data_IF_001572473881
#
_entry.id   IF_001572473881
#
_cell.length_a   1.000
_cell.length_b   1.000
_cell.length_c   1.000
_cell.angle_alpha   90.00
_cell.angle_beta   90.00
_cell.angle_gamma   90.00
#
_symmetry.space_group_name_H-M   'P 1'
#
loop_
_entity.id
_entity.type
_entity.pdbx_description
1 polymer ?
#
# COMPACT_ATOMS: atom_id res chain seq x y z
N UNK A 1 21.41 -11.00 2.60
CA UNK A 1 21.69 -10.61 1.48
C UNK A 1 21.12 -8.75 1.40
N UNK A 2 21.98 -7.66 1.73
CA UNK A 2 20.96 -6.35 1.26
C UNK A 2 20.45 -6.55 0.29
N UNK A 3 19.07 -5.62 0.62
CA UNK A 3 18.30 -5.27 -0.08
C UNK A 3 18.74 -3.62 -0.87
N UNK A 4 18.56 -4.00 -2.12
CA UNK A 4 19.37 -2.21 -3.28
C UNK A 4 17.98 -1.96 -2.86
N UNK A 5 18.46 -0.71 -1.93
CA UNK A 5 17.25 0.02 -1.53
C UNK A 5 16.99 1.11 -2.91
N UNK A 6 15.83 1.75 -2.84
CA UNK A 6 15.18 2.41 -3.76
C UNK A 6 15.80 3.92 -3.97
N UNK A 7 16.56 4.15 -5.29
CA UNK A 7 17.39 5.25 -5.56
C UNK A 7 16.46 6.43 -6.39
N UNK A 8 16.24 7.76 -5.39
CA UNK A 8 15.31 8.40 -5.83
C UNK A 8 15.99 9.95 -5.89
N UNK A 9 15.18 10.69 -6.80
CA UNK A 9 15.66 12.03 -7.01
C UNK A 9 15.02 13.25 -7.01
N UNK A 10 15.68 14.70 -6.05
CA UNK A 10 15.16 16.06 -6.06
C UNK A 10 15.53 16.94 -6.56
N UNK A 11 14.78 18.13 -7.11
CA UNK A 11 15.12 18.91 -7.37
C UNK A 11 14.90 20.27 -6.58
N UNK A 12 15.21 20.00 -5.26
CA UNK A 12 15.52 21.34 -4.37
C UNK A 12 16.57 21.50 -3.68
N UNK A 13 16.96 22.86 -3.57
CA UNK A 13 18.74 23.28 -3.14
C UNK A 13 18.67 22.58 -1.36
N UNK A 14 19.72 22.22 -1.44
CA UNK A 14 19.80 21.58 -0.36
C UNK A 14 19.96 20.26 0.01
N UNK A 15 19.22 19.26 -1.02
CA UNK A 15 18.53 18.12 -0.89
C UNK A 15 18.23 17.46 -2.34
N UNK A 16 18.11 18.28 -3.48
CA UNK A 16 18.26 17.59 -4.58
C UNK A 16 19.72 16.77 -5.14
N UNK A 17 19.59 15.58 -5.91
CA UNK A 17 19.92 14.93 -6.32
C UNK A 17 19.64 13.19 -5.89
N UNK A 18 20.32 12.17 -6.33
CA UNK A 18 20.41 10.39 -6.16
C UNK A 18 20.79 10.09 -4.73
N UNK A 19 20.00 9.34 -3.92
CA UNK A 19 20.33 9.13 -2.97
C UNK A 19 20.30 7.53 -2.75
N UNK A 20 21.30 6.59 -2.45
CA UNK A 20 21.40 4.99 -1.79
C UNK A 20 21.83 5.02 -0.37
N UNK A 21 21.85 3.65 -0.36
CA UNK A 21 23.04 3.04 0.78
C UNK A 21 24.03 2.46 -0.32
N UNK A 22 25.35 2.69 0.22
CA UNK A 22 26.73 2.42 -0.30
C UNK A 22 26.89 1.18 0.85
N UNK A 23 26.96 -0.13 0.51
CA UNK A 23 27.48 -1.42 1.22
C UNK A 23 28.99 -1.17 0.46
N UNK A 24 30.28 -1.42 1.69
CA UNK A 24 31.70 -1.41 0.85
C UNK A 24 32.10 -2.79 1.06
N UNK A 25 32.22 -3.73 0.11
CA UNK A 25 32.81 -4.76 -0.34
C UNK A 25 34.47 -4.61 -0.59
N UNK A 26 35.40 -4.23 0.20
CA UNK A 26 37.03 -4.61 0.05
C UNK A 26 38.07 -4.14 1.55
N UNK A 27 38.63 -5.14 1.56
CA UNK A 27 39.99 -4.87 3.36
C UNK A 27 40.78 -4.39 3.13
N UNK A 28 40.83 -3.00 1.52
CA UNK A 28 41.90 -2.34 1.41
C UNK A 28 41.57 -0.77 1.61
N UNK A 29 39.78 -0.61 2.04
CA UNK A 29 39.52 1.20 2.42
C UNK A 29 39.29 1.06 4.06
N UNK A 30 40.02 1.82 4.79
CA UNK A 30 39.31 1.72 6.84
C UNK A 30 38.18 2.48 6.83
N UNK A 31 37.13 1.63 7.50
CA UNK A 31 36.39 1.95 7.84
C UNK A 31 34.70 1.54 7.08
N UNK A 32 34.02 0.58 7.49
CA UNK A 32 32.78 -0.04 7.21
C UNK A 32 31.90 1.00 6.65
N UNK A 33 31.96 1.44 5.61
CA UNK A 33 30.33 2.05 4.58
C UNK A 33 29.05 1.53 4.87
N UNK A 34 28.44 1.67 5.96
CA UNK A 34 27.04 1.45 6.36
C UNK A 34 26.39 2.76 6.78
N UNK A 35 26.28 3.24 5.48
CA UNK A 35 25.67 5.07 5.70
C UNK A 35 25.12 5.44 4.60
N UNK A 36 24.12 6.45 4.54
CA UNK A 36 23.62 6.96 3.58
C UNK A 36 24.00 7.75 2.56
N UNK A 37 24.35 8.08 1.40
CA UNK A 37 25.12 8.67 0.34
C UNK A 37 24.13 9.36 -0.41
N UNK A 38 24.79 10.69 -1.42
CA UNK A 38 24.00 11.26 -2.33
C UNK A 38 25.04 11.35 -3.61
N UNK A 39 24.75 11.02 -4.64
CA UNK A 39 25.64 11.07 -6.00
C UNK A 39 25.54 12.68 -6.36
N UNK A 40 26.73 13.25 -6.89
CA UNK A 40 26.46 14.44 -6.77
C UNK A 40 26.77 14.92 -8.62
N UNK A 41 26.53 13.53 -9.43
CA UNK A 41 27.12 13.40 -10.61
C UNK A 41 28.18 13.13 -10.88
N UNK A 42 29.38 12.91 -10.35
CA UNK A 42 30.49 12.05 -10.39
C UNK A 42 31.12 11.17 -9.32
N UNK A 43 30.65 11.40 -7.77
CA UNK A 43 31.02 10.51 -7.09
C UNK A 43 29.52 10.20 -6.10
N UNK A 44 29.87 9.05 -5.26
CA UNK A 44 28.66 9.09 -4.01
C UNK A 44 29.45 9.77 -2.59
N UNK A 45 28.72 10.81 -2.15
CA UNK A 45 29.30 11.55 -0.88
C UNK A 45 28.36 11.39 -0.09
N UNK A 46 29.33 11.06 1.56
CA UNK A 46 28.52 10.74 2.69
C UNK A 46 27.62 11.57 2.96
N UNK A 47 26.36 11.13 3.78
CA UNK A 47 25.59 12.63 4.77
C UNK A 47 26.36 12.38 6.29
N UNK A 48 26.95 11.43 6.49
CA UNK A 48 27.47 11.20 7.48
C UNK A 48 26.47 11.64 8.78
N UNK A 49 27.19 11.18 10.32
CA UNK A 49 25.90 11.44 11.20
C UNK A 49 25.46 10.21 12.04
N UNK A 50 24.72 10.11 12.42
CA UNK A 50 24.04 9.08 13.44
C UNK A 50 23.62 7.76 12.92
N UNK A 51 24.06 7.78 11.61
CA UNK A 51 22.58 6.69 10.74
C UNK A 51 23.20 5.41 10.51
N UNK A 52 23.03 4.26 11.05
CA UNK A 52 23.70 2.88 10.84
C UNK A 52 22.84 2.00 9.86
N UNK A 53 23.40 1.74 8.70
CA UNK A 53 22.71 1.27 7.25
C UNK A 53 22.94 -0.54 7.37
N UNK A 54 23.41 -0.94 8.33
CA UNK A 54 22.91 -2.47 8.43
C UNK A 54 21.20 -2.85 9.25
N UNK A 55 20.67 -1.98 9.60
CA UNK A 55 19.06 -2.15 9.48
C UNK A 55 17.81 -1.19 9.12
N UNK A 56 18.49 -0.79 8.27
CA UNK A 56 17.57 0.64 6.77
C UNK A 56 16.57 -0.81 6.26
N UNK A 57 15.62 -0.66 6.50
CA UNK A 57 14.39 -1.26 4.89
C UNK A 57 14.14 -0.44 4.36
N UNK A 58 14.13 1.25 4.53
CA UNK A 58 13.18 2.43 4.24
C UNK A 58 14.12 3.67 3.78
N UNK A 59 13.60 4.17 2.59
CA UNK A 59 14.51 4.86 2.02
C UNK A 59 13.45 5.97 1.12
N UNK A 60 13.02 7.47 1.36
CA UNK A 60 12.19 8.04 0.58
C UNK A 60 11.92 9.48 1.16
N UNK A 61 11.03 10.39 0.57
CA UNK A 61 11.11 11.72 0.33
C UNK A 61 9.73 12.25 1.36
N UNK A 62 9.99 12.99 2.18
CA UNK A 62 8.69 13.01 3.29
C UNK A 62 7.81 14.41 2.36
N UNK A 63 6.70 14.77 2.55
CA UNK A 63 5.88 16.13 2.06
C UNK A 63 6.42 17.17 2.38
N UNK A 64 7.32 17.43 2.85
CA UNK A 64 7.93 19.08 3.30
C UNK A 64 9.47 18.81 2.78
N UNK A 65 9.91 17.47 1.85
CA UNK A 65 11.05 17.78 1.32
C UNK A 65 12.16 16.88 2.08
N UNK A 66 12.13 16.64 3.52
CA UNK A 66 12.84 15.89 3.95
C UNK A 66 13.53 14.77 3.62
N UNK A 67 14.66 14.29 3.72
CA UNK A 67 15.11 12.76 3.01
C UNK A 67 14.55 12.02 4.26
N UNK A 68 13.90 10.65 4.27
CA UNK A 68 13.44 10.10 5.55
C UNK A 68 14.24 8.63 5.25
N UNK A 69 14.85 7.88 6.35
CA UNK A 69 15.03 6.60 6.65
C UNK A 69 14.61 6.07 7.70
N UNK A 70 14.06 4.77 7.75
CA UNK A 70 13.54 3.67 8.27
C UNK A 70 14.45 2.36 8.15
N UNK A 71 13.95 1.58 9.75
CA UNK A 71 14.81 0.31 9.72
C UNK A 71 13.93 -1.05 10.74
N UNK A 72 14.58 -1.62 10.78
CA UNK A 72 14.53 -3.17 11.61
C UNK A 72 14.75 -3.03 13.07
N UNK A 73 15.94 -2.06 13.32
CA UNK A 73 16.40 -1.70 14.68
C UNK A 73 16.93 -0.37 14.53
N UNK A 74 17.58 0.06 15.87
CA UNK A 74 17.85 1.47 16.40
C UNK A 74 18.78 1.88 15.09
N UNK A 75 18.63 2.52 14.43
CA UNK A 75 19.14 3.67 13.53
C UNK A 75 19.90 4.66 13.67
N UNK A 76 19.71 5.28 15.11
CA UNK A 76 20.14 6.67 15.82
C UNK A 76 21.43 5.80 16.94
N UNK A 77 22.35 6.74 17.11
CA UNK A 77 23.38 5.89 17.81
C UNK A 77 22.83 6.47 19.83
N UNK A 78 22.28 7.91 19.31
CA UNK A 78 21.48 8.13 20.85
C UNK A 78 20.34 7.99 21.38
N UNK A 79 19.73 6.95 20.33
CA UNK A 79 18.59 6.11 21.51
C UNK A 79 17.89 5.31 20.75
N UNK A 80 16.98 4.56 20.61
CA UNK A 80 15.88 3.66 19.89
C UNK A 80 14.95 4.14 19.34
N UNK A 81 15.90 4.45 18.25
CA UNK A 81 15.21 5.48 17.41
C UNK A 81 14.97 4.59 16.02
N UNK A 82 13.82 4.26 14.94
CA UNK A 82 13.69 3.42 13.73
C UNK A 82 13.28 4.37 12.68
N UNK A 83 13.12 5.52 12.95
CA UNK A 83 12.76 6.95 11.84
C UNK A 83 13.85 7.84 11.91
N UNK A 84 14.77 8.39 11.05
CA UNK A 84 14.83 9.55 10.98
C UNK A 84 15.20 10.40 9.63
N UNK A 85 15.33 11.51 9.59
CA UNK A 85 15.12 12.75 8.76
C UNK A 85 15.89 13.22 8.46
N UNK A 86 16.62 13.77 7.13
CA UNK A 86 17.36 14.90 6.72
C UNK A 86 17.10 15.75 6.22
N UNK A 87 17.14 17.17 6.90
CA UNK A 87 16.41 18.48 6.46
C UNK A 87 17.08 19.06 5.12
N UNK A 88 18.17 18.39 4.89
CA UNK A 88 19.61 19.72 3.83
C UNK A 88 20.57 19.43 4.72
N UNK A 89 20.59 19.67 6.08
CA UNK A 89 21.78 20.35 6.52
C UNK A 89 22.19 19.46 7.61
N UNK A 90 20.81 18.65 8.40
CA UNK A 90 21.48 17.69 9.74
C UNK A 90 20.25 16.76 9.94
N UNK A 91 20.71 15.74 10.01
CA UNK A 91 20.17 14.40 10.88
C UNK A 91 18.98 15.20 12.12
N UNK A 92 17.71 14.85 11.90
CA UNK A 92 16.76 14.63 13.33
C UNK A 92 16.80 13.12 13.47
N UNK A 93 16.16 13.28 14.49
CA UNK A 93 15.93 11.81 15.06
C UNK A 93 14.22 12.34 15.30
N UNK A 94 13.40 11.36 14.77
CA UNK A 94 11.96 11.48 15.00
C UNK A 94 11.26 10.79 16.41
N UNK A 95 10.11 11.28 16.34
CA UNK A 95 9.52 9.67 17.78
C UNK A 95 9.40 8.78 17.54
N UNK A 96 9.51 7.60 18.77
CA UNK A 96 10.00 6.51 18.36
C UNK A 96 8.27 5.96 17.47
N UNK A 97 8.80 5.11 16.64
CA UNK A 97 7.57 4.05 16.01
C UNK A 97 8.03 3.04 16.55
N UNK A 98 6.98 2.33 16.87
CA UNK A 98 7.28 1.04 17.67
C UNK A 98 7.20 -0.54 16.49
N UNK A 99 7.85 -1.03 16.77
CA UNK A 99 7.90 -2.69 15.74
C UNK A 99 9.42 -1.95 14.46
N UNK A 100 9.59 -3.25 13.92
CA UNK A 100 9.99 -2.94 12.58
C UNK A 100 9.19 -2.77 11.35
N UNK A 101 9.84 -1.48 10.66
CA UNK A 101 9.26 -0.60 9.68
C UNK A 101 9.54 -1.89 8.74
N UNK A 102 8.64 -2.36 7.92
CA UNK A 102 8.32 -2.92 6.57
C UNK A 102 8.19 -2.51 5.64
N UNK A 103 7.62 -0.91 5.66
CA UNK A 103 7.30 -0.20 4.57
C UNK A 103 6.59 0.68 5.09
N UNK A 104 7.37 1.92 3.88
CA UNK A 104 6.86 2.91 4.23
C UNK A 104 6.18 4.55 2.77
N UNK A 105 5.75 4.89 3.20
CA UNK A 105 5.50 5.77 1.90
C UNK A 105 4.62 7.54 2.37
N UNK A 106 4.31 8.55 1.42
CA UNK A 106 3.96 9.50 1.59
C UNK A 106 2.09 9.50 0.95
N UNK A 107 2.05 9.69 1.47
CA UNK A 107 -0.37 10.27 0.80
C UNK A 107 -0.68 11.61 1.46
N UNK A 108 -1.22 11.92 0.85
CA UNK A 108 -1.83 12.97 1.24
C UNK A 108 -3.85 12.73 1.39
N UNK A 109 -4.03 12.94 2.62
CA UNK A 109 -5.30 11.79 3.33
C UNK A 109 -6.38 13.15 2.98
N UNK A 110 -6.02 14.30 2.59
CA UNK A 110 -6.64 15.34 2.07
C UNK A 110 -6.79 16.94 3.40
N UNK A 111 -5.94 16.14 3.83
CA UNK A 111 -5.34 17.22 5.51
C UNK A 111 -4.14 17.40 5.09
N UNK A 112 -3.16 17.43 4.09
CA UNK A 112 -1.76 17.43 3.81
C UNK A 112 -1.26 16.23 3.78
N UNK A 113 0.28 16.15 3.01
CA UNK A 113 1.56 15.46 2.52
C UNK A 113 1.36 14.82 4.03
N UNK A 114 0.53 13.32 4.41
CA UNK A 114 1.35 12.56 5.98
C UNK A 114 3.14 11.66 5.24
N UNK A 115 3.38 11.03 6.09
CA UNK A 115 4.44 9.90 6.38
C UNK A 115 3.86 9.01 7.20
N UNK A 116 3.40 7.54 5.96
CA UNK A 116 2.95 6.95 6.69
C UNK A 116 4.32 5.49 7.06
N UNK A 117 3.86 4.76 8.31
CA UNK A 117 4.97 3.58 8.29
C UNK A 117 4.06 2.49 8.34
N UNK A 118 4.50 1.60 8.30
CA UNK A 118 4.04 0.08 8.22
C UNK A 118 4.96 -1.07 8.71
N UNK A 119 4.24 -1.82 9.91
CA UNK A 119 5.46 -2.57 10.43
C UNK A 119 4.68 -3.65 11.44
N UNK A 120 5.57 -4.69 11.58
CA UNK A 120 5.32 -5.85 12.50
C UNK A 120 5.99 -5.85 13.78
N UNK A 121 5.21 -6.33 14.74
CA UNK A 121 5.48 -6.42 16.03
C UNK A 121 5.79 -7.75 16.65
N UNK A 122 6.51 -8.20 17.48
CA UNK A 122 6.41 -9.65 18.67
C UNK A 122 6.38 -8.62 19.91
N UNK A 123 6.47 -7.73 20.06
CA UNK A 123 6.65 -7.38 21.15
C UNK A 123 5.53 -6.22 21.67
N UNK A 124 4.31 -6.48 22.50
CA UNK A 124 3.49 -5.79 22.74
C UNK A 124 3.57 -4.47 23.26
N UNK A 125 3.61 -3.29 22.91
CA UNK A 125 3.87 -2.09 23.41
C UNK A 125 2.31 -1.07 23.00
N UNK A 126 1.01 -1.47 24.07
CA UNK A 126 0.10 -0.99 23.74
C UNK A 126 0.21 0.80 23.91
N UNK A 127 -0.61 1.67 23.34
CA UNK A 127 -1.81 1.19 22.23
C UNK A 127 -1.32 1.00 20.66
N UNK A 128 0.12 1.41 20.34
CA UNK A 128 0.15 1.48 19.01
C UNK A 128 0.55 0.20 18.43
N UNK A 129 1.40 -0.45 19.40
CA UNK A 129 1.90 -1.67 18.62
C UNK A 129 1.71 -2.49 18.22
N UNK A 130 0.00 -2.57 17.98
CA UNK A 130 -1.09 -3.68 17.98
C UNK A 130 -1.64 -3.37 16.48
N UNK A 131 -1.46 -2.26 15.85
CA UNK A 131 -2.15 -1.57 15.08
C UNK A 131 -1.47 -2.03 13.53
N UNK A 132 -0.66 -2.26 13.58
CA UNK A 132 0.30 -2.94 12.15
C UNK A 132 1.04 -1.02 11.39
N UNK A 133 0.09 -0.11 11.09
CA UNK A 133 0.58 1.31 10.82
C UNK A 133 0.03 2.26 11.47
N UNK A 134 0.75 3.12 11.50
CA UNK A 134 0.52 4.85 11.95
C UNK A 134 1.16 5.75 11.15
N UNK A 135 0.77 6.99 11.25
CA UNK A 135 0.54 8.07 10.67
C UNK A 135 1.32 9.25 11.41
N UNK A 136 2.59 9.61 10.71
CA UNK A 136 3.29 11.04 10.87
C UNK A 136 2.32 12.35 10.98
N UNK A 137 1.96 12.73 12.45
CA UNK A 137 2.00 14.16 12.20
C UNK A 137 2.41 15.34 11.88
N UNK A 138 3.93 15.34 12.20
CA UNK A 138 4.72 16.26 12.63
C UNK A 138 5.96 16.63 13.78
N UNK A 139 4.89 15.78 14.48
CA UNK A 139 5.42 15.82 15.98
C UNK A 139 5.36 14.09 16.44
N UNK A 140 4.36 13.69 16.50
CA UNK A 140 4.50 12.41 16.65
C UNK A 140 3.71 11.23 15.84
N UNK A 141 3.53 10.02 16.03
CA UNK A 141 3.44 8.58 14.90
C UNK A 141 1.52 8.72 15.91
N UNK A 142 0.84 8.35 15.41
CA UNK A 142 -0.72 8.48 15.53
C UNK A 142 -1.45 7.26 14.79
N UNK A 143 -2.42 6.42 15.34
CA UNK A 143 -3.15 5.75 14.50
C UNK A 143 -3.70 5.83 13.50
N UNK A 144 -4.18 5.29 12.37
CA UNK A 144 -4.29 4.91 10.69
C UNK A 144 -5.77 4.57 11.14
N UNK A 145 -7.15 4.52 11.97
CA UNK A 145 -8.08 4.69 12.02
C UNK A 145 -8.47 3.40 12.64
N UNK A 146 -7.44 3.51 13.86
CA UNK A 146 -7.26 1.36 14.78
C UNK A 146 -6.51 0.93 13.63
N UNK A 147 -5.74 1.03 12.62
CA UNK A 147 -4.99 -0.21 12.26
C UNK A 147 -5.59 -1.27 11.63
N UNK A 148 -4.49 -2.25 11.21
CA UNK A 148 -5.06 -3.67 10.82
C UNK A 148 -5.06 -4.66 11.96
N UNK A 149 -5.74 -5.78 11.92
CA UNK A 149 -5.42 -6.82 13.02
C UNK A 149 -5.91 -8.37 13.16
N UNK A 150 -4.83 -9.06 13.65
CA UNK A 150 -4.97 -10.44 13.77
C UNK A 150 -5.64 -10.98 14.58
N UNK A 151 -6.92 -11.84 14.35
CA UNK A 151 -7.98 -11.90 15.73
C UNK A 151 -6.85 -13.06 16.26
N UNK A 152 -5.98 -14.06 15.82
CA UNK A 152 -4.90 -15.17 16.26
C UNK A 152 -4.03 -14.31 17.17
N UNK A 153 -3.75 -13.67 16.87
CA UNK A 153 -2.18 -12.89 17.11
C UNK A 153 -2.45 -11.73 18.16
N UNK A 154 -3.42 -10.97 18.00
CA UNK A 154 -4.23 -10.02 18.61
C UNK A 154 -3.39 -8.75 18.41
N UNK A 155 -2.43 -8.66 16.71
CA UNK A 155 -1.64 -7.56 16.71
C UNK A 155 -2.00 -8.14 14.81
N UNK A 156 -2.15 -6.76 14.38
CA UNK A 156 -2.33 -7.06 12.76
C UNK A 156 -0.69 -6.45 12.10
N UNK A 157 0.58 -6.73 11.58
CA UNK A 157 1.17 -6.40 10.80
C UNK A 157 1.27 -6.01 9.44
N UNK A 158 1.79 -4.99 8.90
CA UNK A 158 1.72 -4.55 7.55
C UNK A 158 3.23 -5.24 6.76
N UNK A 159 2.81 -5.02 5.47
CA UNK A 159 4.57 -5.96 4.97
C UNK A 159 4.69 -5.44 3.62
N UNK A 160 3.89 -4.68 3.14
CA UNK A 160 4.06 -3.28 1.95
C UNK A 160 2.80 -2.43 2.37
N UNK A 161 3.25 -1.09 1.59
CA UNK A 161 2.18 0.22 1.35
C UNK A 161 1.98 0.53 0.06
N UNK A 162 0.68 1.12 -0.59
CA UNK A 162 0.92 1.50 -2.07
C UNK A 162 0.00 2.71 -1.96
N UNK A 163 0.36 4.43 -2.45
CA UNK A 163 -0.87 4.92 -3.13
C UNK A 163 -1.47 4.45 -3.95
N UNK A 164 -2.88 4.15 -4.79
CA UNK A 164 -2.97 3.84 -5.97
C UNK A 164 -4.28 4.36 -5.78
N UNK A 165 -4.94 4.79 -7.10
CA UNK A 165 -5.94 5.20 -7.84
C UNK A 165 -6.88 4.06 -8.36
N UNK A 166 -7.85 3.34 -7.67
CA UNK A 166 -8.29 2.46 -8.36
C UNK A 166 -9.25 3.02 -9.10
N UNK A 167 -10.17 4.31 -9.31
CA UNK A 167 -11.32 4.97 -9.76
C UNK A 167 -12.26 5.68 -9.01
N UNK A 168 -11.66 5.19 -7.70
CA UNK A 168 -13.06 5.99 -6.60
C UNK A 168 -11.68 7.39 -6.13
N UNK A 169 -10.52 8.03 -6.51
CA UNK A 169 -9.76 8.64 -5.93
C UNK A 169 -8.65 8.21 -5.37
N UNK A 170 -7.09 8.67 -5.04
CA UNK A 170 -6.09 8.50 -4.68
C UNK A 170 -6.09 7.52 -3.22
N UNK A 171 -6.19 6.74 -2.64
CA UNK A 171 -6.04 6.28 -1.60
C UNK A 171 -5.08 4.52 -1.15
N UNK A 172 -4.44 5.02 0.03
CA UNK A 172 -3.96 3.94 0.37
C UNK A 172 -3.73 2.85 0.83
N UNK A 173 -3.21 1.67 0.35
CA UNK A 173 -3.53 0.22 0.09
C UNK A 173 -2.59 -0.22 1.15
N UNK A 174 -3.07 -1.16 1.53
CA UNK A 174 -2.04 -2.12 2.97
C UNK A 174 -2.26 -3.43 2.77
N UNK A 175 -0.87 -3.92 2.72
CA UNK A 175 -0.40 -5.28 2.72
C UNK A 175 -0.15 -5.96 3.41
N UNK A 176 -0.50 -7.08 4.46
CA UNK A 176 0.27 -7.64 5.35
C UNK A 176 -0.35 -8.67 5.99
N UNK A 177 -0.20 -9.10 7.10
CA UNK A 177 -0.73 -10.41 8.28
C UNK A 177 -1.79 -9.84 8.87
N UNK A 178 -2.82 -9.88 8.63
CA UNK A 178 -4.47 -9.34 9.32
C UNK A 178 -5.56 -10.06 8.86
N UNK A 179 -7.05 -10.00 9.43
CA UNK A 179 -7.72 -10.51 9.24
C UNK A 179 -8.93 -9.45 9.35
N UNK A 180 -8.68 -7.75 10.01
CA UNK A 180 -9.64 -7.17 10.17
C UNK A 180 -8.84 -5.86 9.87
N UNK A 181 -9.67 -4.50 9.29
CA UNK A 181 -9.16 -3.49 9.30
C UNK A 181 -10.34 -2.07 10.16
N UNK A 182 -9.59 -1.43 10.60
CA UNK A 182 -9.90 -0.86 11.92
C UNK A 182 -9.99 -1.68 13.48
N UNK A 183 -8.73 -1.80 13.62
CA UNK A 183 -8.69 -2.72 15.17
C UNK A 183 -9.58 -3.91 15.78
N UNK A 184 -9.79 -4.24 16.66
CA UNK A 184 -10.62 -5.51 17.05
C UNK A 184 -12.23 -6.12 16.28
N UNK A 185 -12.59 -4.81 16.65
CA UNK A 185 -14.01 -4.73 16.20
C UNK A 185 -14.41 -4.18 14.71
N UNK A 186 -13.17 -4.36 14.02
CA UNK A 186 -13.09 -3.47 12.24
C UNK A 186 -13.46 -4.61 11.50
N UNK A 187 -13.80 -4.23 10.48
CA UNK A 187 -13.90 -4.73 8.99
C UNK A 187 -13.89 -6.40 8.61
N UNK A 188 -14.25 -7.60 8.30
CA UNK A 188 -13.34 -8.18 7.71
C UNK A 188 -12.54 -7.85 6.70
N UNK A 189 -10.81 -8.05 6.86
CA UNK A 189 -10.51 -7.61 5.69
C UNK A 189 -9.05 -8.97 5.37
N UNK A 190 -9.06 -9.88 5.06
CA UNK A 190 -8.15 -11.48 4.48
C UNK A 190 -6.54 -10.46 3.52
N UNK A 191 -5.72 -10.19 4.97
CA UNK A 191 -4.58 -9.80 4.21
C UNK A 191 -4.35 -8.82 3.52
N UNK A 192 -5.37 -8.24 3.20
CA UNK A 192 -5.05 -6.65 2.27
C UNK A 192 -6.50 -5.87 2.36
N UNK A 193 -6.31 -4.73 2.27
CA UNK A 193 -7.06 -3.59 3.06
C UNK A 193 -6.74 -2.33 2.17
N UNK A 194 -7.85 -1.49 1.80
CA UNK A 194 -7.91 0.41 1.56
C UNK A 194 -8.16 0.97 2.52
N UNK A 195 -7.52 2.11 2.64
CA UNK A 195 -7.89 3.10 3.46
C UNK A 195 -8.02 4.49 2.79
N UNK A 196 -9.37 4.92 2.93
CA UNK A 196 -9.78 6.11 2.31
C UNK A 196 -9.66 7.44 2.36
N UNK A 197 -8.84 7.42 3.51
CA UNK A 197 -8.41 9.19 4.42
C UNK A 197 -9.83 9.29 5.51
N UNK A 198 -10.28 8.13 5.92
CA UNK A 198 -11.70 8.51 6.79
C UNK A 198 -12.07 6.53 7.46
N UNK A 199 -12.28 6.27 6.00
CA UNK A 199 -12.94 4.71 6.43
C UNK A 199 -11.73 3.48 5.88
N UNK A 200 -11.93 2.65 6.64
CA UNK A 200 -11.26 1.53 5.82
C UNK A 200 -12.04 0.53 5.14
N UNK A 201 -11.79 -0.09 3.91
CA UNK A 201 -12.73 -0.59 3.03
C UNK A 201 -11.70 -2.33 2.42
N UNK A 202 -12.33 -2.84 2.69
CA UNK A 202 -11.65 -4.92 2.09
C UNK A 202 -12.21 -4.66 0.96
N UNK A 203 -10.51 -5.38 0.36
CA UNK A 203 -10.77 -5.69 -1.39
C UNK A 203 -11.96 -7.01 -1.24
N UNK A 204 -12.30 -7.47 -1.79
CA UNK A 204 -13.17 -8.77 -1.97
C UNK A 204 -12.31 -10.02 -2.29
N UNK A 205 -12.38 -10.81 -1.95
CA UNK A 205 -11.42 -11.94 -1.42
C UNK A 205 -10.56 -12.01 -1.05
N UNK A 206 -9.90 -10.94 -0.60
CA UNK A 206 -8.85 -10.76 -0.17
C UNK A 206 -7.25 -11.60 -0.77
N UNK A 207 -6.64 -11.47 -0.42
CA UNK A 207 -4.93 -12.20 -1.19
C UNK A 207 -4.52 -13.42 0.08
N UNK A 208 -4.01 -14.30 -0.25
CA UNK A 208 -3.24 -15.63 0.99
C UNK A 208 -2.26 -14.81 1.27
N UNK A 209 -1.15 -15.22 1.71
CA UNK A 209 0.22 -14.84 1.65
C UNK A 209 1.00 -13.57 1.10
N UNK A 210 0.65 -12.38 0.60
CA UNK A 210 1.16 -11.72 -0.31
C UNK A 210 2.07 -11.21 0.48
N UNK A 211 3.11 -10.47 -0.19
CA UNK A 211 4.24 -9.94 -0.08
C UNK A 211 4.72 -8.22 -0.03
N UNK A 212 4.74 -8.06 -1.74
CA UNK A 212 4.65 -6.98 -2.23
C UNK A 212 3.27 -6.48 -3.10
N UNK A 213 3.53 -5.05 -3.13
CA UNK A 213 2.97 -3.68 -3.89
C UNK A 213 2.96 -3.50 -4.96
N UNK A 214 3.06 -3.26 -6.18
CA UNK A 214 3.38 -2.73 -7.20
C UNK A 214 2.49 -2.39 -7.87
N UNK A 215 2.63 -0.70 -8.41
CA UNK A 215 1.60 -0.33 -9.56
C UNK A 215 2.38 -0.49 -10.80
N UNK A 216 1.98 -0.89 -11.94
CA UNK A 216 1.95 -1.12 -13.20
C UNK A 216 1.26 -0.79 -14.21
N UNK A 217 1.61 -0.13 -15.43
CA UNK A 217 0.56 -0.02 -16.61
C UNK A 217 0.75 -0.91 -17.89
N UNK A 218 -0.25 -1.83 -17.56
CA UNK A 218 0.25 -3.19 -18.51
C UNK A 218 -0.39 -3.06 -20.22
N UNK A 219 -0.38 -1.48 -20.40
CA UNK A 219 -0.64 -1.07 -21.55
C UNK A 219 -2.06 -0.79 -21.23
N UNK A 220 -3.12 -0.84 -20.50
CA UNK A 220 -4.59 -0.36 -20.26
C UNK A 220 -4.84 0.32 -19.21
N UNK A 221 -3.90 0.83 -18.88
CA UNK A 221 -3.67 1.98 -17.57
C UNK A 221 -2.99 1.21 -16.26
N UNK A 222 -2.81 2.36 -15.23
CA UNK A 222 -1.96 1.68 -14.65
C UNK A 222 -3.02 0.93 -13.44
N UNK A 223 -2.22 -0.31 -12.90
CA UNK A 223 -3.26 -1.09 -12.37
C UNK A 223 -2.24 -1.62 -11.01
N UNK A 224 -3.09 -1.74 -9.69
CA UNK A 224 -1.98 -2.25 -8.93
C UNK A 224 -1.86 -3.76 -8.80
N UNK A 225 -0.69 -4.36 -8.06
CA UNK A 225 -0.44 -5.55 -8.47
C UNK A 225 -0.30 -5.84 -6.96
N UNK A 226 -0.36 -7.30 -7.10
CA UNK A 226 0.39 -8.14 -5.45
C UNK A 226 1.36 -9.27 -5.96
N UNK A 227 2.23 -9.55 -5.20
CA UNK A 227 3.32 -10.52 -4.98
C UNK A 227 3.72 -11.36 -3.80
N UNK A 228 3.73 -12.46 -4.07
CA UNK A 228 4.07 -13.00 -2.85
C UNK A 228 3.86 -14.58 -2.65
N UNK A 229 3.63 -14.93 -1.96
CA UNK A 229 3.82 -16.89 -1.50
C UNK A 229 2.01 -17.45 -1.63
N UNK A 230 1.17 -17.01 -2.28
CA UNK A 230 -0.03 -17.14 -2.08
C UNK A 230 -0.66 -18.05 -3.64
N UNK A 231 -2.09 -18.84 -3.30
CA UNK A 231 -2.31 -19.83 -4.22
C UNK A 231 -3.20 -19.42 -4.57
N UNK A 232 -4.24 -18.19 -3.94
CA UNK A 232 -5.28 -17.43 -3.61
C UNK A 232 -5.34 -16.22 -3.54
N UNK A 233 -6.27 -15.37 -4.68
CA UNK A 233 -6.53 -14.34 -4.98
C UNK A 233 -8.01 -13.71 -5.01
N UNK A 234 -8.61 -12.85 -4.45
CA UNK A 234 -9.94 -12.07 -5.22
C UNK A 234 -10.78 -13.53 -4.85
N UNK A 235 -10.67 -14.73 -3.89
CA UNK A 235 -11.44 -15.92 -4.17
C UNK A 235 -11.21 -17.21 -5.31
N UNK A 236 -10.18 -16.64 -6.26
CA UNK A 236 -9.86 -17.64 -7.22
C UNK A 236 -8.34 -18.12 -7.04
N UNK A 237 -8.18 -19.43 -7.41
CA UNK A 237 -6.69 -19.85 -7.86
C UNK A 237 -6.05 -19.32 -8.20
N UNK A 238 -4.44 -18.38 -8.05
CA UNK A 238 -3.43 -17.65 -8.82
C UNK A 238 -1.97 -17.99 -8.26
N UNK A 239 -1.15 -17.81 -9.51
CA UNK A 239 0.42 -18.29 -9.31
C UNK A 239 1.45 -17.68 -8.79
N UNK A 240 0.59 -16.99 -7.24
CA UNK A 240 1.72 -15.80 -6.57
C UNK A 240 1.92 -14.60 -6.71
N UNK A 241 0.79 -14.20 -8.36
CA UNK A 241 0.91 -12.64 -8.44
C UNK A 241 -0.39 -12.52 -9.18
N UNK A 242 -1.19 -11.62 -8.65
CA UNK A 242 -2.69 -11.40 -8.75
C UNK A 242 -2.61 -9.66 -9.65
N UNK A 243 -3.40 -9.15 -10.47
CA UNK A 243 -3.54 -7.93 -10.45
C UNK A 243 -4.88 -7.32 -9.44
N UNK A 244 -4.84 -6.40 -8.95
CA UNK A 244 -6.24 -5.73 -9.05
C UNK A 244 -7.06 -5.46 -10.02
N UNK A 245 -7.81 -6.21 -10.76
CA UNK A 245 -8.29 -5.11 -11.87
C UNK A 245 -9.74 -5.00 -10.96
N UNK A 246 -9.71 -3.29 -11.16
CA UNK A 246 -11.12 -2.58 -10.86
C UNK A 246 -11.59 -2.46 -12.46
N UNK A 247 -12.92 -1.82 -12.38
CA UNK A 247 -13.23 -1.97 -13.76
C UNK A 247 -12.97 -0.89 -14.93
N UNK A 248 -11.42 -0.85 -14.79
CA UNK A 248 -10.42 -0.27 -15.65
C UNK A 248 -9.65 -1.57 -16.48
N UNK A 249 -10.57 -1.25 -17.40
CA UNK A 249 -9.88 -2.24 -18.96
C UNK A 249 -10.25 -2.00 -19.69
N UNK A 250 -10.35 -2.03 -21.57
CA UNK A 250 -11.15 -2.23 -22.49
C UNK A 250 -11.63 -3.40 -22.74
N UNK A 251 -11.93 -4.06 -21.60
CA UNK A 251 -13.22 -5.44 -21.41
C UNK A 251 -13.74 -4.74 -20.57
N UNK A 252 -15.32 -4.70 -20.91
CA UNK A 252 -16.73 -4.50 -20.42
C UNK A 252 -16.55 -5.26 -18.51
N UNK A 253 -16.61 -4.24 -17.73
CA UNK A 253 -16.75 -4.40 -16.66
C UNK A 253 -18.56 -4.77 -16.56
N UNK A 254 -18.76 -5.41 -16.94
CA UNK A 254 -20.82 -5.88 -17.16
C UNK A 254 -21.53 -5.04 -15.83
N UNK A 255 -20.53 -5.67 -14.76
CA UNK A 255 -21.24 -4.46 -13.63
C UNK A 255 -21.01 -2.95 -13.81
N UNK A 256 -20.73 -2.67 -14.25
CA UNK A 256 -20.36 -0.85 -14.34
C UNK A 256 -21.32 -0.67 -15.61
N UNK A 257 -22.88 -0.55 -15.35
CA UNK A 257 -23.48 -0.27 -16.54
C UNK A 257 -23.50 0.87 -17.06
N UNK A 258 -23.21 2.06 -15.97
CA UNK A 258 -23.12 3.55 -16.53
C UNK A 258 -21.45 3.46 -16.85
N UNK A 259 -20.58 3.10 -17.29
CA UNK A 259 -19.32 2.87 -17.66
C UNK A 259 -18.85 4.14 -17.02
N UNK A 260 -19.17 4.21 -15.87
CA UNK A 260 -18.21 5.43 -14.95
C UNK A 260 -16.65 4.74 -14.52
N UNK A 261 -16.67 3.77 -14.53
CA UNK A 261 -15.58 2.62 -14.36
C UNK A 261 -15.02 2.59 -12.37
N UNK A 262 -16.69 2.58 -11.77
CA UNK A 262 -16.55 2.56 -9.96
C UNK A 262 -17.79 1.95 -10.09
N UNK A 263 -18.02 0.65 -9.57
CA UNK A 263 -19.22 -0.27 -9.38
C UNK A 263 -19.65 0.41 -7.94
N UNK A 264 -21.10 0.97 -8.18
CA UNK A 264 -21.50 1.30 -7.23
C UNK A 264 -23.12 1.50 -7.37
N UNK A 265 -23.75 1.99 -6.39
CA UNK A 265 -25.16 1.95 -6.51
C UNK A 265 -25.65 2.54 -7.53
N UNK A 266 -25.13 3.21 -8.48
CA UNK A 266 -25.64 4.25 -9.67
C UNK A 266 -25.79 2.92 -10.46
N UNK A 267 -24.58 1.94 -10.51
CA UNK A 267 -24.65 0.79 -11.79
C UNK A 267 -25.44 -0.18 -11.53
N UNK A 268 -26.31 -0.31 -10.16
CA UNK A 268 -27.45 -0.81 -9.85
C UNK A 268 -28.46 -0.67 -10.22
N UNK A 269 -28.62 0.70 -10.18
CA UNK A 269 -29.69 1.74 -11.12
C UNK A 269 -30.23 1.42 -12.38
N UNK A 270 -28.30 1.82 -12.94
CA UNK A 270 -28.44 1.45 -14.20
C UNK A 270 -28.56 0.46 -14.66
N UNK A 271 -29.17 -0.54 -14.11
CA UNK A 271 -28.86 -1.89 -14.40
C UNK A 271 -30.60 -2.54 -14.42
N UNK A 272 -31.13 -1.91 -13.27
CA UNK A 272 -32.79 -1.72 -13.45
C UNK A 272 -33.34 -1.01 -13.90
N UNK A 273 -32.71 0.12 -14.16
CA UNK A 273 -33.52 0.39 -15.60
C UNK A 273 -33.32 0.12 -16.71
N UNK A 274 -31.66 -0.40 -17.33
CA UNK A 274 -32.07 -1.40 -18.81
C UNK A 274 -32.98 -2.29 -18.14
N UNK A 275 -32.36 -3.05 -17.14
CA UNK A 275 -33.90 -4.90 -16.74
C UNK A 275 -35.00 -4.27 -17.34
N UNK A 276 -35.73 -3.34 -16.52
CA UNK A 276 -37.10 -2.73 -17.09
C UNK A 276 -37.50 -2.42 -18.23
N UNK A 277 -37.06 -1.66 -19.08
CA UNK A 277 -36.85 -1.64 -20.44
C UNK A 277 -36.54 -2.23 -21.48
N UNK A 278 -36.39 -3.95 -20.84
CA UNK A 278 -35.87 -5.23 -22.02
C UNK A 278 -34.11 -4.83 -22.70
N UNK A 279 -33.65 -3.74 -22.63
CA UNK A 279 -32.41 -3.27 -23.55
C UNK A 279 -31.34 -4.35 -23.11
N UNK A 280 -30.73 -4.73 -24.69
CA UNK A 280 -30.01 -5.77 -24.35
C UNK A 280 -29.14 -5.76 -23.75
N UNK A 281 -27.98 -4.96 -23.41
CA UNK A 281 -26.92 -5.27 -22.23
C UNK A 281 -27.76 -5.63 -20.89
N UNK A 282 -28.74 -5.66 -20.91
CA UNK A 282 -29.16 -6.47 -19.44
C UNK A 282 -29.27 -7.60 -19.50
N UNK A 283 -29.23 -8.36 -21.17
CA UNK A 283 -29.24 -9.75 -21.00
C UNK A 283 -27.71 -9.93 -20.70
N UNK A 284 -27.54 -10.65 -19.27
CA UNK A 284 -26.41 -11.28 -18.51
C UNK A 284 -25.81 -12.44 -19.05
N UNK A 285 -26.87 -13.02 -18.93
CA UNK A 285 -26.43 -14.93 -19.14
C UNK A 285 -26.45 -15.66 -20.69
N UNK A 286 -27.10 -14.60 -21.58
CA UNK A 286 -26.81 -14.60 -23.16
C UNK A 286 -28.08 -15.35 -23.10
N UNK A 287 -29.24 -15.42 -22.70
CA UNK A 287 -30.19 -15.95 -23.58
C UNK A 287 -30.66 -15.66 -24.56
N UNK A 288 -30.78 -16.96 -25.48
CA UNK A 288 -31.65 -16.41 -26.35
C UNK A 288 -32.74 -16.83 -27.03
N UNK A 289 -33.77 -18.12 -25.93
CA UNK A 289 -34.80 -18.32 -25.75
C UNK A 289 -35.72 -17.41 -25.16
N UNK A 290 -37.08 -17.00 -25.39
CA UNK A 290 -37.93 -15.64 -25.55
C UNK A 290 -38.45 -16.44 -24.15
N UNK A 291 -38.65 -15.28 -23.08
CA UNK A 291 -37.74 -14.09 -23.01
C UNK A 291 -36.17 -13.89 -22.83
N UNK A 292 -35.87 -13.46 -23.53
CA UNK A 292 -34.02 -13.18 -23.30
C UNK A 292 -33.37 -12.44 -22.61
N UNK A 293 -34.81 -11.79 -21.34
CA UNK A 293 -34.35 -10.93 -20.59
C UNK A 293 -35.09 -11.23 -19.12
N UNK A 294 -34.76 -11.67 -18.31
CA UNK A 294 -35.34 -12.62 -17.45
C UNK A 294 -34.81 -12.64 -15.95
N UNK A 295 -35.50 -13.55 -14.93
CA UNK A 295 -35.15 -13.29 -13.44
C UNK A 295 -33.78 -14.07 -13.71
N UNK A 296 -32.75 -15.29 -14.55
CA UNK A 296 -31.93 -15.20 -14.75
C UNK A 296 -30.34 -14.25 -14.79
N UNK A 297 -30.81 -12.94 -15.81
CA UNK A 297 -30.11 -12.17 -16.15
C UNK A 297 -29.86 -11.57 -14.83
N UNK A 298 -31.03 -11.03 -13.95
CA UNK A 298 -30.61 -10.45 -12.63
C UNK A 298 -29.77 -10.99 -11.55
N UNK A 299 -30.32 -12.16 -11.36
CA UNK A 299 -29.61 -13.28 -10.81
C UNK A 299 -27.56 -13.13 -11.10
N UNK A 300 -27.51 -13.62 -12.46
CA UNK A 300 -26.12 -12.97 -13.44
C UNK A 300 -25.35 -11.46 -13.29
N UNK A 301 -26.16 -10.47 -13.09
CA UNK A 301 -25.64 -9.50 -12.84
C UNK A 301 -25.56 -8.97 -11.50
N UNK A 302 -26.28 -9.52 -10.14
CA UNK A 302 -25.92 -9.68 -9.06
C UNK A 302 -24.68 -10.01 -8.61
N UNK A 303 -24.50 -11.48 -9.17
CA UNK A 303 -23.14 -12.68 -9.33
C UNK A 303 -22.23 -11.79 -9.52
N UNK A 304 -21.96 -11.36 -10.86
CA UNK A 304 -21.39 -10.09 -11.61
C UNK A 304 -20.87 -9.12 -10.41
N UNK A 305 -22.10 -8.55 -10.28
CA UNK A 305 -21.28 -7.37 -9.26
C UNK A 305 -20.82 -7.96 -7.88
N UNK A 306 -21.32 -9.12 -7.42
CA UNK A 306 -20.95 -8.90 -5.95
C UNK A 306 -19.42 -9.47 -6.07
N UNK A 307 -18.77 -9.81 -7.02
CA UNK A 307 -17.48 -10.04 -7.58
C UNK A 307 -16.89 -9.16 -7.98
N UNK A 308 -17.11 -7.55 -8.53
CA UNK A 308 -16.37 -6.60 -8.32
C UNK A 308 -16.25 -6.91 -9.95
N UNK A 309 -14.96 -6.81 -10.58
CA UNK A 309 -14.99 -6.82 -12.15
C UNK A 309 -13.23 -7.72 -12.34
N UNK A 310 -13.61 -8.84 -13.15
CA UNK A 310 -12.63 -9.71 -13.26
C UNK A 310 -10.99 -8.91 -14.55
#
# INVERSE_FOLDING_TARGET
MGAALPVFSTSRPGIAGLYGIKYADAPSTPAIINQVARWNGTEWKRLGGVVHANAMTELLVDGRWNLVVAGEQAISTSKPVDVVRWDGERWHEMAFCPGWITSMTTWDDGSGTSLYAGFWSSTFYPPLSTQGILRWTGTEWVSVGGGVYGTTSQVGSVLDMKVFDDGTGPALFVLGRFNRAGGPGGIPANNIAKWDGTNWHALAGGVGWGLSLAVADDGRGPSLFVGGLFGYAGGGQVGGIAQWVGCKGNRQCYADCDNNRILNANDFQCFMNRFAAKHPHANCDQSTAAPTINAADFQCFLNKYAQGCP
#
